data_IF_256679421180
#
_entry.id   IF_256679421180
#
_cell.length_a   1.000
_cell.length_b   1.000
_cell.length_c   1.000
_cell.angle_alpha   90.00
_cell.angle_beta   90.00
_cell.angle_gamma   90.00
#
_symmetry.space_group_name_H-M   'P 1'
#
loop_
_entity.id
_entity.type
_entity.pdbx_description
1 polymer ?
#
# COMPACT_ATOMS: atom_id res chain seq x y z
N UNK A 1 24.40 33.77 7.64
CA UNK A 1 24.88 32.75 6.12
C UNK A 1 23.87 31.85 6.30
N UNK A 2 23.49 30.91 5.72
CA UNK A 2 22.79 29.32 6.46
C UNK A 2 23.25 28.32 6.73
N UNK A 3 23.05 28.22 7.68
CA UNK A 3 23.28 26.68 8.62
C UNK A 3 21.95 26.08 8.44
N UNK A 4 21.71 25.52 7.33
CA UNK A 4 21.31 24.51 6.18
C UNK A 4 21.99 23.78 5.83
N UNK A 5 22.48 22.43 6.76
CA UNK A 5 23.21 21.53 6.40
C UNK A 5 22.78 20.29 7.17
N UNK A 6 22.58 19.06 6.93
CA UNK A 6 22.06 17.94 8.06
C UNK A 6 21.33 17.69 8.44
N UNK A 7 20.11 17.61 7.44
CA UNK A 7 19.03 16.49 7.66
C UNK A 7 18.79 15.77 6.65
N UNK A 8 19.82 15.29 5.42
CA UNK A 8 19.60 13.99 4.74
C UNK A 8 19.72 12.77 5.60
N UNK A 9 18.79 12.30 6.25
CA UNK A 9 18.87 11.03 7.07
C UNK A 9 18.85 9.75 5.86
N UNK A 10 19.55 8.63 6.04
CA UNK A 10 19.95 7.83 4.82
C UNK A 10 18.41 7.38 4.67
N UNK A 11 17.78 7.84 3.57
CA UNK A 11 16.60 7.65 2.89
C UNK A 11 16.97 6.18 2.96
N UNK A 12 16.01 5.13 2.96
CA UNK A 12 16.19 3.43 2.75
C UNK A 12 15.77 3.84 1.25
N UNK A 13 16.23 3.11 0.23
CA UNK A 13 15.89 3.32 -1.39
C UNK A 13 15.76 1.32 -1.55
N UNK A 14 14.62 1.00 -1.65
CA UNK A 14 13.90 0.12 -2.38
C UNK A 14 14.03 -0.16 -3.90
N UNK A 15 14.17 -1.26 -4.10
CA UNK A 15 14.14 -1.75 -5.78
C UNK A 15 12.50 -2.54 -5.86
N UNK A 16 11.47 -1.80 -7.12
CA UNK A 16 10.84 -2.81 -7.61
C UNK A 16 11.36 -4.24 -7.81
N UNK A 17 10.17 -5.13 -8.29
CA UNK A 17 10.37 -6.37 -9.11
C UNK A 17 11.76 -6.57 -10.32
N UNK A 18 11.06 -5.15 -11.01
CA UNK A 18 11.82 -4.33 -11.92
C UNK A 18 12.96 -3.48 -11.58
N UNK A 19 13.99 -4.45 -11.26
CA UNK A 19 15.46 -3.94 -10.55
C UNK A 19 15.59 -1.98 -10.90
N UNK A 20 15.51 -1.94 -12.21
CA UNK A 20 15.60 -0.61 -12.99
C UNK A 20 14.52 0.85 -12.32
N UNK A 21 13.73 0.60 -11.12
CA UNK A 21 13.05 1.45 -10.89
C UNK A 21 13.03 1.21 -9.40
N UNK A 22 13.30 2.56 -8.42
CA UNK A 22 13.27 2.47 -7.05
C UNK A 22 12.23 3.25 -6.84
N UNK A 23 11.96 3.10 -4.99
CA UNK A 23 11.15 4.20 -4.46
C UNK A 23 11.63 3.75 -2.84
N UNK A 24 11.10 4.75 -2.20
CA UNK A 24 11.11 5.23 -0.61
C UNK A 24 9.92 4.79 -0.54
N UNK A 25 9.72 4.60 1.43
CA UNK A 25 8.63 3.96 2.08
C UNK A 25 7.70 5.20 2.22
N UNK A 26 8.29 6.47 2.45
CA UNK A 26 7.62 7.96 2.65
C UNK A 26 7.53 8.92 1.05
N UNK A 27 7.15 7.85 -0.10
CA UNK A 27 7.75 8.90 -0.93
C UNK A 27 5.60 8.96 -1.62
N UNK A 28 5.62 9.97 -1.73
CA UNK A 28 4.10 10.00 -2.05
C UNK A 28 3.97 9.11 -3.36
N UNK A 29 4.26 9.06 -4.08
CA UNK A 29 4.45 8.44 -5.62
C UNK A 29 5.42 6.96 -5.53
N UNK A 30 5.08 6.05 -6.03
CA UNK A 30 5.77 4.86 -5.98
C UNK A 30 5.95 4.66 -7.72
N UNK A 31 7.33 4.64 -8.30
CA UNK A 31 7.55 4.24 -9.57
C UNK A 31 7.81 2.81 -9.72
N UNK A 32 7.28 2.24 -10.29
CA UNK A 32 7.48 0.45 -10.40
C UNK A 32 7.75 -0.01 -11.60
N UNK A 33 7.58 0.49 -12.56
CA UNK A 33 7.57 0.15 -14.41
C UNK A 33 6.95 1.70 -14.78
N UNK A 34 7.89 2.18 -16.04
CA UNK A 34 7.58 3.26 -17.17
C UNK A 34 6.32 3.38 -17.23
N UNK A 35 4.87 2.28 -17.15
CA UNK A 35 3.61 2.86 -17.23
C UNK A 35 2.87 2.81 -15.69
N UNK A 36 3.51 2.31 -14.71
CA UNK A 36 3.24 2.36 -13.44
C UNK A 36 3.54 3.24 -12.21
N UNK A 37 2.77 4.30 -12.12
CA UNK A 37 3.03 5.25 -10.70
C UNK A 37 2.00 5.19 -9.90
N UNK A 38 2.11 4.97 -8.63
CA UNK A 38 0.96 4.43 -7.78
C UNK A 38 1.18 5.67 -6.42
N UNK A 39 -0.01 6.46 -6.62
CA UNK A 39 -0.19 7.40 -5.40
C UNK A 39 -0.32 6.47 -3.94
N UNK A 40 0.72 6.53 -3.33
CA UNK A 40 1.21 5.61 -1.90
C UNK A 40 0.80 6.77 -0.93
N UNK A 41 1.09 7.76 -1.06
CA UNK A 41 1.26 8.85 -0.21
C UNK A 41 -0.71 9.27 0.08
N UNK A 42 -1.57 9.30 -1.27
CA UNK A 42 -3.08 9.66 -0.52
C UNK A 42 -3.86 8.59 0.10
N UNK A 43 -3.28 7.18 0.44
CA UNK A 43 -3.57 6.27 1.05
C UNK A 43 -3.28 6.42 2.13
N UNK A 44 -2.06 6.35 2.45
CA UNK A 44 -1.28 6.34 3.48
C UNK A 44 -1.50 7.81 4.73
N UNK A 45 -2.32 8.98 3.85
CA UNK A 45 -2.56 10.27 4.70
C UNK A 45 -4.00 9.67 5.03
N UNK A 46 -5.08 8.88 5.05
CA UNK A 46 -6.57 8.27 5.06
C UNK A 46 -6.52 7.25 6.34
N UNK A 47 -5.16 6.74 7.10
CA UNK A 47 -4.77 5.45 7.74
C UNK A 47 -4.48 5.94 8.75
N UNK A 48 -4.55 5.52 10.34
CA UNK A 48 -3.79 5.88 11.21
C UNK A 48 -2.90 4.97 10.97
N UNK A 49 -1.73 5.42 12.38
CA UNK A 49 -0.35 5.00 12.40
C UNK A 49 0.05 3.71 11.77
N UNK A 50 -0.40 2.62 12.48
CA UNK A 50 -0.15 1.51 12.69
C UNK A 50 -1.06 0.47 11.47
N UNK A 51 -2.27 0.92 11.03
CA UNK A 51 -2.75 0.77 9.84
C UNK A 51 -1.99 1.14 8.47
N UNK A 52 -1.43 2.18 8.52
CA UNK A 52 0.14 3.29 7.40
C UNK A 52 0.86 2.12 7.46
N UNK A 53 1.59 1.81 8.55
CA UNK A 53 3.15 0.75 8.92
C UNK A 53 2.32 -0.39 8.43
N UNK A 54 1.31 -1.40 8.34
CA UNK A 54 1.27 -2.48 8.16
C UNK A 54 0.76 -2.55 6.27
N UNK A 55 0.59 -1.70 5.70
CA UNK A 55 -0.20 -1.33 4.62
C UNK A 55 1.28 -1.45 3.97
N UNK A 56 1.90 0.25 4.21
CA UNK A 56 3.13 0.77 3.63
C UNK A 56 4.28 -0.67 3.87
N UNK A 57 4.36 -1.43 4.29
CA UNK A 57 5.45 -2.71 4.61
C UNK A 57 4.70 -3.81 3.71
N UNK A 58 3.47 -4.09 3.52
CA UNK A 58 3.28 -5.09 2.55
C UNK A 58 3.17 -4.82 1.48
N UNK A 59 2.92 -3.43 1.13
CA UNK A 59 2.69 -2.92 -0.59
C UNK A 59 4.15 -2.89 -0.32
N UNK A 60 5.73 -2.88 -0.09
CA UNK A 60 6.79 -2.44 -0.57
C UNK A 60 7.06 -4.32 -0.85
N UNK A 61 6.62 -4.96 0.50
CA UNK A 61 6.78 -6.67 -0.51
C UNK A 61 6.10 -7.04 -1.69
N UNK A 62 5.22 -6.59 -2.02
CA UNK A 62 4.36 -6.99 -3.73
C UNK A 62 5.23 -5.77 -4.30
N UNK A 63 6.05 -4.96 -4.01
CA UNK A 63 6.71 -3.76 -5.10
C UNK A 63 7.51 -5.23 -5.43
N UNK A 64 8.20 -5.38 -4.60
CA UNK A 64 9.31 -6.15 -4.73
C UNK A 64 9.69 -7.48 -5.46
N UNK A 65 8.28 -7.88 -4.83
CA UNK A 65 8.10 -9.69 -5.53
C UNK A 65 7.41 -9.97 -6.77
N UNK A 66 6.24 -9.15 -7.08
CA UNK A 66 5.39 -9.09 -7.87
C UNK A 66 5.34 -7.99 -8.89
N UNK A 67 4.28 -8.26 -10.15
CA UNK A 67 4.25 -7.53 -10.95
C UNK A 67 3.95 -6.27 -10.76
N UNK A 68 4.24 -4.96 -11.12
CA UNK A 68 3.79 -3.87 -10.80
C UNK A 68 2.28 -3.70 -11.46
N UNK A 69 1.98 -4.50 -12.43
CA UNK A 69 0.16 -4.16 -12.48
C UNK A 69 -0.49 -5.35 -11.44
N UNK A 70 -0.67 -6.50 -11.03
CA UNK A 70 -0.89 -6.77 -9.83
C UNK A 70 -0.88 -5.75 -8.47
N UNK A 71 0.21 -5.10 -8.28
CA UNK A 71 0.62 -4.26 -7.09
C UNK A 71 0.09 -2.75 -7.41
N UNK A 72 -0.73 -2.18 -8.45
CA UNK A 72 -1.44 -1.61 -9.27
C UNK A 72 -2.93 -1.50 -8.42
N UNK A 73 -3.80 -3.01 -8.76
CA UNK A 73 -4.91 -3.05 -8.57
C UNK A 73 -4.81 -3.61 -7.20
N UNK A 74 -3.74 -3.86 -6.44
CA UNK A 74 -3.97 -4.18 -4.83
C UNK A 74 -4.19 -2.74 -4.41
N UNK A 75 -3.38 -1.72 -4.84
CA UNK A 75 -3.12 -0.65 -4.24
C UNK A 75 -4.56 0.46 -4.49
N UNK A 76 -5.15 -0.10 -5.81
CA UNK A 76 -6.69 0.41 -6.16
C UNK A 76 -7.44 -0.20 -5.25
N UNK A 77 -7.59 -0.90 -5.03
CA UNK A 77 -8.52 -1.94 -4.11
C UNK A 77 -8.51 -1.67 -2.66
N UNK A 78 -7.71 -1.02 -2.31
CA UNK A 78 -7.47 -1.28 -0.86
C UNK A 78 -7.69 0.62 -0.14
N UNK A 79 -7.34 1.40 -1.58
CA UNK A 79 -8.23 2.77 -1.48
C UNK A 79 -9.78 2.59 -1.48
N UNK A 80 -10.10 2.16 -2.78
CA UNK A 80 -11.40 1.85 -2.65
C UNK A 80 -12.08 1.43 -1.41
N UNK A 81 -11.16 0.09 -0.56
CA UNK A 81 -11.67 -0.11 0.75
C UNK A 81 -11.51 0.81 1.86
N UNK A 82 -10.96 1.67 1.94
CA UNK A 82 -10.40 2.68 2.82
C UNK A 82 -11.43 3.90 2.99
N UNK A 83 -11.86 4.07 1.68
CA UNK A 83 -12.46 5.20 0.62
C UNK A 83 -14.32 4.92 1.37
N UNK A 84 -14.91 3.58 1.25
CA UNK A 84 -16.36 2.64 1.55
C UNK A 84 -16.25 2.98 3.16
N UNK A 85 -15.42 3.20 4.01
CA UNK A 85 -15.64 2.87 5.76
C UNK A 85 -14.17 3.72 6.06
N UNK A 86 -14.76 4.16 7.03
CA UNK A 86 -13.39 3.97 8.17
C UNK A 86 -13.45 3.14 9.41
N UNK A 87 -12.41 2.68 9.15
CA UNK A 87 -11.91 1.78 10.79
C UNK A 87 -10.27 1.62 11.17
N UNK A 88 -10.37 1.38 12.36
CA UNK A 88 -9.27 1.54 13.05
C UNK A 88 -8.40 -0.21 12.91
N UNK A 89 -9.25 -0.71 13.05
CA UNK A 89 -8.50 -2.30 12.57
C UNK A 89 -9.53 -2.97 11.20
N UNK A 90 -8.89 -3.68 10.83
CA UNK A 90 -9.27 -5.15 9.69
C UNK A 90 -10.01 -5.97 10.45
N UNK A 91 -10.99 -5.72 10.96
CA UNK A 91 -12.01 -7.09 11.77
C UNK A 91 -12.81 -7.39 11.10
N UNK A 92 -13.33 -9.12 11.32
CA UNK A 92 -14.46 -9.50 10.73
C UNK A 92 -15.52 -9.16 10.48
N UNK A 93 -15.83 -7.88 11.58
CA UNK A 93 -16.88 -7.12 10.73
C UNK A 93 -16.92 -5.94 10.36
N UNK A 94 -15.61 -5.01 9.93
CA UNK A 94 -15.03 -4.95 8.97
C UNK A 94 -14.98 -5.57 7.53
N UNK A 95 -14.75 -6.78 7.27
CA UNK A 95 -14.35 -7.87 6.13
C UNK A 95 -15.70 -8.55 5.42
N UNK A 96 -16.94 -8.98 6.95
CA UNK A 96 -18.24 -9.25 6.54
C UNK A 96 -18.92 -7.91 5.47
N UNK A 97 -19.05 -6.96 6.32
CA UNK A 97 -19.36 -5.63 5.40
C UNK A 97 -19.36 -5.37 4.31
N UNK A 98 -17.69 -5.24 4.29
CA UNK A 98 -16.96 -5.40 2.34
C UNK A 98 -17.46 -6.29 1.26
N UNK A 99 -17.90 -7.84 2.34
CA UNK A 99 -18.07 -8.59 1.45
C UNK A 99 -19.67 -8.88 0.99
N UNK A 100 -20.03 -8.52 1.67
CA UNK A 100 -21.80 -8.15 1.79
C UNK A 100 -22.73 -7.19 1.21
N UNK A 101 -21.36 -5.88 0.11
CA UNK A 101 -21.13 -5.09 -0.68
C UNK A 101 -21.56 -5.12 -1.95
N UNK A 102 -22.33 -4.67 -2.28
CA UNK A 102 -22.42 -4.69 -3.98
C UNK A 102 -21.13 -3.72 -4.74
N UNK A 103 -20.76 -2.95 -3.89
CA UNK A 103 -19.68 -2.32 -4.18
C UNK A 103 -18.25 -2.53 -5.02
N UNK A 104 -18.17 -3.86 -3.67
CA UNK A 104 -16.72 -4.67 -4.40
C UNK A 104 -17.22 -6.12 -5.11
N UNK A 105 -16.38 -5.73 -6.28
CA UNK A 105 -16.58 -7.18 -6.86
C UNK A 105 -15.39 -8.41 -6.80
N UNK A 106 -15.98 -9.63 -6.93
CA UNK A 106 -15.31 -10.54 -6.71
C UNK A 106 -13.68 -10.49 -6.29
N UNK A 107 -13.47 -10.17 -7.65
CA UNK A 107 -11.90 -9.08 -8.12
C UNK A 107 -11.51 -8.35 -7.09
N UNK A 108 -12.19 -7.51 -6.79
CA UNK A 108 -11.62 -7.02 -5.60
C UNK A 108 -11.33 -7.51 -4.40
N UNK A 109 -12.34 -8.37 -3.69
CA UNK A 109 -12.26 -9.03 -3.05
C UNK A 109 -10.94 -9.90 -2.38
N UNK A 110 -10.93 -11.00 -4.02
CA UNK A 110 -9.49 -11.47 -4.32
C UNK A 110 -8.43 -10.40 -3.81
N UNK A 111 -8.46 -9.46 -4.38
CA UNK A 111 -7.39 -8.50 -4.00
C UNK A 111 -7.24 -8.55 -2.51
N UNK A 112 -8.36 -7.84 -2.16
CA UNK A 112 -8.29 -7.69 -0.79
C UNK A 112 -7.79 -8.57 0.23
N UNK A 113 -8.04 -9.91 -0.16
CA UNK A 113 -8.14 -11.25 0.30
C UNK A 113 -6.18 -11.28 0.45
N UNK A 114 -5.63 -11.39 -0.40
CA UNK A 114 -4.56 -11.31 -1.22
C UNK A 114 -3.10 -10.78 0.02
N UNK A 115 -3.63 -9.01 0.03
CA UNK A 115 -3.42 -8.35 0.93
C UNK A 115 -3.58 -8.43 2.39
N UNK A 116 -4.71 -8.84 2.66
CA UNK A 116 -4.86 -8.97 4.28
C UNK A 116 -4.06 -10.40 5.23
N UNK A 117 -4.01 -11.15 3.88
CA UNK A 117 -3.55 -12.76 3.97
C UNK A 117 -1.93 -12.02 4.30
N UNK A 118 -1.54 -11.70 3.53
CA UNK A 118 0.30 -11.35 3.45
C UNK A 118 0.61 -9.94 4.69
N UNK A 119 -0.42 -9.01 4.61
CA UNK A 119 -0.08 -8.21 5.75
C UNK A 119 -0.16 -8.77 7.35
N UNK A 120 -0.87 -10.28 7.57
CA UNK A 120 -1.10 -10.81 8.48
C UNK A 120 0.32 -11.54 8.77
N UNK A 121 0.72 -12.13 7.55
CA UNK A 121 2.07 -13.05 7.43
C UNK A 121 3.47 -11.87 7.64
N UNK A 122 3.12 -10.93 7.54
CA UNK A 122 4.45 -10.61 7.86
C UNK A 122 4.63 -9.79 9.54
N UNK A 123 3.49 -10.11 9.72
CA UNK A 123 3.06 -9.43 11.71
C UNK A 123 2.38 -8.16 11.46
N UNK A 124 2.15 -8.08 10.76
CA UNK A 124 1.42 -6.76 10.87
C UNK A 124 -0.09 -6.87 11.14
#
# INVERSE_FOLDING_TARGET
MNKLNFLDAHRDIFHAKNESYTFGLDDEFWELSRNIKLNVGEVTKRLSGNLRFGYVNTLKYFAEEISPGSVKQINRVFMKFISFMSFDSIDEAVMLTTKSSDKFSNQDLICLRILIKKWYELGF
#
